data_IF_265078132128
#
_entry.id   IF_265078132128
#
_cell.length_a   1.000
_cell.length_b   1.000
_cell.length_c   1.000
_cell.angle_alpha   90.00
_cell.angle_beta   90.00
_cell.angle_gamma   90.00
#
_symmetry.space_group_name_H-M   'P 1'
#
loop_
_entity.id
_entity.type
_entity.pdbx_description
1 polymer ?
#
# COMPACT_ATOMS: atom_id res chain seq x y z
N UNK A 1 0.38 -19.66 1.12
CA UNK A 1 1.29 -20.44 1.30
C UNK A 1 3.24 -20.20 0.61
N UNK A 2 3.92 -20.88 0.80
CA UNK A 2 5.12 -20.65 -0.23
C UNK A 2 5.58 -21.24 -0.91
N UNK A 3 6.29 -20.83 -1.72
CA UNK A 3 6.75 -22.28 -2.73
C UNK A 3 7.65 -23.30 -2.18
N UNK A 4 8.13 -23.06 -1.28
CA UNK A 4 8.57 -24.25 -0.39
C UNK A 4 7.18 -25.13 0.35
N UNK A 5 6.47 -24.79 -0.08
CA UNK A 5 5.25 -25.03 0.81
C UNK A 5 4.81 -25.24 2.28
N UNK A 6 5.60 -24.47 2.64
CA UNK A 6 4.80 -23.73 3.76
C UNK A 6 3.86 -23.29 4.02
N UNK A 7 3.20 -23.47 5.14
CA UNK A 7 1.71 -23.01 5.77
C UNK A 7 1.60 -22.25 6.46
N UNK A 8 0.95 -21.08 6.69
CA UNK A 8 0.61 -19.88 7.86
C UNK A 8 -0.91 -20.42 7.80
N UNK A 9 -1.44 -20.79 9.29
CA UNK A 9 -2.67 -20.47 9.13
C UNK A 9 -3.27 -19.39 10.52
N UNK A 10 -4.37 -18.65 10.04
CA UNK A 10 -4.52 -17.60 11.25
C UNK A 10 -6.20 -18.36 11.63
N UNK A 11 -5.96 -17.59 12.94
CA UNK A 11 -7.73 -17.85 13.54
C UNK A 11 -8.40 -16.84 13.60
N UNK A 12 -9.52 -16.81 13.29
CA UNK A 12 -10.50 -15.74 13.69
C UNK A 12 -10.28 -15.08 15.33
N UNK A 13 -9.85 -15.83 16.39
CA UNK A 13 -9.44 -15.89 17.69
C UNK A 13 -8.15 -14.25 17.53
N UNK A 14 -7.33 -14.59 16.46
CA UNK A 14 -6.03 -13.93 16.49
C UNK A 14 -4.61 -14.62 16.22
N UNK A 15 -4.95 -15.59 16.60
CA UNK A 15 -3.70 -16.68 16.72
C UNK A 15 -2.94 -16.97 15.26
N UNK A 16 -1.90 -16.91 14.92
CA UNK A 16 -1.34 -17.51 14.14
C UNK A 16 -0.67 -18.68 14.37
N UNK A 17 -0.29 -20.13 13.45
CA UNK A 17 0.37 -21.23 13.41
C UNK A 17 1.72 -21.20 12.25
N UNK A 18 2.37 -21.99 12.10
CA UNK A 18 3.26 -22.00 10.86
C UNK A 18 3.59 -23.49 11.27
N UNK A 19 3.61 -24.26 9.85
CA UNK A 19 3.81 -25.48 9.70
C UNK A 19 4.60 -25.79 8.72
N UNK A 20 5.57 -26.60 8.28
CA UNK A 20 6.57 -26.65 7.21
C UNK A 20 5.81 -27.53 6.23
N UNK A 21 4.82 -28.42 6.67
CA UNK A 21 3.90 -28.90 5.33
C UNK A 21 2.25 -29.19 6.29
N UNK A 22 1.70 -29.54 5.15
CA UNK A 22 0.09 -29.92 5.31
C UNK A 22 0.36 -31.53 6.71
N UNK A 23 -1.01 -31.26 7.26
CA UNK A 23 -1.31 -32.44 8.18
C UNK A 23 0.21 -32.58 9.01
N UNK A 24 0.64 -31.93 9.87
CA UNK A 24 1.62 -32.02 10.59
C UNK A 24 1.50 -31.01 11.67
N UNK A 25 1.77 -31.60 12.93
CA UNK A 25 1.71 -30.01 13.75
C UNK A 25 2.46 -29.02 13.46
N UNK A 26 2.19 -27.83 14.08
CA UNK A 26 2.37 -26.44 13.91
C UNK A 26 3.49 -26.34 14.75
N UNK A 27 4.71 -25.68 13.72
CA UNK A 27 6.29 -25.44 14.71
C UNK A 27 5.80 -24.19 15.37
N UNK A 28 5.57 -23.62 14.96
CA UNK A 28 5.57 -21.90 16.02
C UNK A 28 4.01 -21.67 16.17
N UNK A 29 3.32 -20.80 16.83
CA UNK A 29 2.44 -20.76 17.68
C UNK A 29 2.54 -19.30 18.46
N UNK A 30 2.28 -18.34 17.77
CA UNK A 30 1.99 -16.85 17.81
C UNK A 30 0.30 -16.84 18.50
N UNK A 31 0.10 -16.81 19.69
CA UNK A 31 -1.04 -16.21 20.40
C UNK A 31 -1.78 -15.01 19.82
N UNK A 32 -2.87 -14.45 20.37
CA UNK A 32 -3.58 -13.87 19.32
C UNK A 32 -2.56 -12.32 20.07
N UNK A 33 -3.16 -11.41 19.39
CA UNK A 33 -2.00 -10.10 18.91
C UNK A 33 -3.33 -9.19 19.09
N UNK A 34 -4.69 -9.18 19.78
CA UNK A 34 -5.65 -7.84 19.49
C UNK A 34 -6.95 -8.20 18.78
N UNK A 35 -7.19 -7.68 17.51
CA UNK A 35 -7.98 -7.57 16.87
C UNK A 35 -8.37 -9.32 16.12
N UNK A 36 -8.96 -9.80 15.55
CA UNK A 36 -9.51 -10.92 14.96
C UNK A 36 -9.09 -10.94 13.59
N UNK A 37 -8.05 -11.58 13.21
CA UNK A 37 -7.35 -11.50 11.95
C UNK A 37 -8.02 -11.90 10.80
N UNK A 38 -8.66 -11.34 9.47
CA UNK A 38 -9.24 -11.48 8.52
C UNK A 38 -8.15 -11.85 6.95
N UNK A 39 -7.83 -12.03 7.05
CA UNK A 39 -6.57 -12.13 6.02
C UNK A 39 -5.32 -12.31 6.23
N UNK A 40 -4.48 -13.27 5.48
CA UNK A 40 -3.03 -13.81 5.72
C UNK A 40 -2.62 -13.90 4.55
N UNK A 41 -1.30 -13.61 4.66
CA UNK A 41 -0.21 -13.75 3.44
C UNK A 41 1.15 -13.93 4.28
N UNK A 42 1.76 -14.67 3.17
CA UNK A 42 3.15 -15.07 3.27
C UNK A 42 4.31 -14.79 2.58
N UNK A 43 5.36 -14.05 2.64
CA UNK A 43 6.27 -13.83 1.27
C UNK A 43 6.86 -15.26 0.87
N UNK A 44 7.14 -14.89 -0.64
CA UNK A 44 7.28 -16.36 -0.94
C UNK A 44 8.64 -17.34 -0.76
N UNK A 45 9.80 -16.45 0.32
CA UNK A 45 10.91 -16.98 0.63
C UNK A 45 10.27 -17.73 2.02
N UNK A 46 9.10 -17.47 2.57
CA UNK A 46 8.46 -17.80 4.03
C UNK A 46 8.94 -17.02 5.04
N UNK A 47 10.14 -15.74 4.85
CA UNK A 47 10.45 -14.46 5.97
C UNK A 47 9.25 -14.04 6.49
N UNK A 48 8.87 -13.43 5.93
CA UNK A 48 7.40 -12.26 6.48
C UNK A 48 6.20 -13.04 6.21
N UNK A 49 5.61 -12.97 7.11
CA UNK A 49 3.92 -13.29 7.39
C UNK A 49 3.00 -12.13 7.67
N UNK A 50 2.25 -11.89 6.77
CA UNK A 50 1.24 -10.54 6.98
C UNK A 50 0.07 -10.65 7.34
N UNK A 51 -0.41 -10.55 8.65
CA UNK A 51 -1.78 -10.34 8.88
C UNK A 51 -2.56 -9.37 8.83
N UNK A 52 -4.22 -9.55 8.51
CA UNK A 52 -4.66 -8.40 8.40
C UNK A 52 -5.80 -8.30 9.29
N UNK A 53 -5.58 -7.53 10.08
CA UNK A 53 -6.95 -6.74 10.94
C UNK A 53 -7.81 -5.99 10.21
N UNK A 54 -8.73 -5.27 10.88
CA UNK A 54 -9.68 -4.37 10.57
C UNK A 54 -9.19 -3.66 10.53
N UNK A 55 -8.62 -2.50 11.75
CA UNK A 55 -8.05 -1.32 11.57
C UNK A 55 -6.58 -1.34 11.50
N UNK A 56 -5.27 -2.19 11.44
CA UNK A 56 -4.08 -2.48 11.37
C UNK A 56 -3.38 -3.72 10.39
N UNK A 57 -2.34 -3.76 10.25
CA UNK A 57 -1.53 -4.75 9.66
C UNK A 57 -0.35 -5.80 10.56
N UNK A 58 -0.41 -6.57 10.94
CA UNK A 58 0.55 -6.77 11.75
C UNK A 58 2.23 -8.05 10.83
N UNK A 59 2.82 -7.01 10.64
CA UNK A 59 4.21 -8.13 9.76
C UNK A 59 4.92 -8.78 10.79
N UNK A 60 4.90 -9.87 10.64
CA UNK A 60 6.23 -11.01 11.95
C UNK A 60 7.48 -11.14 10.68
N UNK A 61 8.36 -11.10 11.64
CA UNK A 61 9.49 -11.64 10.74
C UNK A 61 9.54 -13.58 11.33
N UNK A 62 9.77 -13.97 10.90
CA UNK A 62 9.72 -15.43 10.62
C UNK A 62 11.03 -16.43 10.74
N UNK A 63 12.04 -15.29 10.58
CA UNK A 63 13.39 -15.27 10.39
C UNK A 63 13.70 -15.39 11.98
N UNK A 64 14.68 -16.95 12.75
CA UNK A 64 15.31 -16.62 14.10
C UNK A 64 16.47 -15.77 14.03
N UNK A 65 17.19 -15.00 14.82
CA UNK A 65 18.06 -14.31 14.75
C UNK A 65 18.97 -14.75 15.93
N UNK A 66 18.67 -15.58 16.71
CA UNK A 66 19.41 -15.85 18.13
C UNK A 66 19.01 -17.22 18.20
N UNK A 67 20.15 -18.05 19.24
CA UNK A 67 19.76 -19.39 19.75
C UNK A 67 20.26 -20.37 18.32
N UNK A 68 20.00 -21.81 19.05
CA UNK A 68 20.17 -23.45 18.43
C UNK A 68 19.54 -22.92 16.85
N UNK A 69 18.75 -22.20 16.25
CA UNK A 69 17.85 -22.58 15.59
C UNK A 69 18.33 -21.04 14.69
N UNK A 70 19.06 -20.27 14.63
CA UNK A 70 20.15 -19.12 14.11
C UNK A 70 19.90 -19.41 12.45
N UNK A 71 19.09 -18.07 11.86
CA UNK A 71 19.17 -18.42 10.13
C UNK A 71 17.73 -19.64 9.86
N UNK A 72 16.72 -20.12 10.93
CA UNK A 72 15.68 -20.98 10.23
C UNK A 72 14.49 -19.78 10.79
N UNK A 73 13.74 -20.58 9.50
CA UNK A 73 12.52 -19.80 10.00
C UNK A 73 11.41 -20.62 10.91
N UNK A 74 10.56 -20.19 11.58
CA UNK A 74 9.77 -20.50 12.19
C UNK A 74 8.63 -21.46 11.44
N UNK A 75 8.68 -21.30 10.33
CA UNK A 75 7.98 -22.71 9.80
C UNK A 75 8.73 -24.09 9.95
N UNK A 76 9.99 -23.74 10.00
CA UNK A 76 10.95 -25.19 10.06
C UNK A 76 11.44 -25.90 11.73
N UNK A 77 11.73 -24.48 12.62
CA UNK A 77 12.22 -24.88 13.61
C UNK A 77 11.20 -23.77 14.91
N UNK A 78 10.86 -24.17 15.59
CA UNK A 78 10.05 -23.53 16.63
C UNK A 78 10.95 -22.69 17.03
N UNK A 79 10.67 -21.43 17.70
CA UNK A 79 11.35 -20.58 18.34
C UNK A 79 11.17 -20.94 19.84
N UNK A 80 11.84 -20.43 20.67
CA UNK A 80 12.42 -21.21 22.18
C UNK A 80 11.61 -19.89 22.40
N UNK A 81 10.96 -20.66 24.24
CA UNK A 81 9.63 -19.37 24.90
C UNK A 81 9.94 -17.95 24.81
N UNK A 82 11.44 -17.38 25.13
CA UNK A 82 11.59 -16.12 25.41
C UNK A 82 12.16 -15.25 23.62
N UNK A 83 12.30 -16.05 22.98
CA UNK A 83 12.72 -15.48 21.33
C UNK A 83 11.26 -15.42 20.85
N UNK A 84 10.41 -15.21 20.97
CA UNK A 84 9.33 -15.44 19.94
C UNK A 84 9.02 -14.08 18.96
N UNK A 85 8.85 -13.44 18.00
CA UNK A 85 8.89 -12.94 17.08
C UNK A 85 7.99 -11.82 17.47
N UNK A 86 8.47 -10.40 17.63
CA UNK A 86 7.40 -9.66 18.11
C UNK A 86 6.55 -9.09 16.23
N UNK A 87 5.49 -8.66 16.47
CA UNK A 87 4.79 -8.85 15.16
C UNK A 87 4.73 -7.08 15.34
N UNK A 88 5.03 -6.95 14.09
CA UNK A 88 5.49 -5.20 14.63
C UNK A 88 3.92 -4.37 13.74
N UNK A 89 3.20 -3.87 14.08
CA UNK A 89 1.95 -3.17 13.85
C UNK A 89 2.06 -2.38 12.48
N UNK A 90 1.33 -2.18 11.84
CA UNK A 90 1.50 -1.52 10.67
C UNK A 90 -0.10 -0.50 10.53
N UNK A 91 -0.38 0.38 11.14
CA UNK A 91 -1.29 1.40 11.38
C UNK A 91 -1.17 2.83 10.53
N UNK A 92 -2.58 2.72 10.28
CA UNK A 92 -2.35 4.89 9.70
C UNK A 92 -2.03 6.03 10.59
N UNK A 93 -1.89 7.11 10.24
CA UNK A 93 -1.71 8.16 11.15
C UNK A 93 -3.31 8.33 11.21
N UNK A 94 -3.24 9.00 12.65
CA UNK A 94 -4.82 9.41 13.14
C UNK A 94 -5.68 10.38 11.86
N UNK A 95 -4.63 11.37 11.80
CA UNK A 95 -5.38 12.34 10.35
C UNK A 95 -5.52 11.60 9.21
N UNK A 96 -4.88 10.79 8.71
CA UNK A 96 -5.79 9.83 7.97
C UNK A 96 -7.08 9.05 7.94
N UNK A 97 -7.05 8.58 9.26
CA UNK A 97 -7.99 7.48 9.29
C UNK A 97 -9.31 8.44 9.78
N UNK A 98 -9.32 10.35 10.51
CA UNK A 98 -9.94 11.09 10.56
C UNK A 98 -10.24 11.27 9.21
N UNK A 99 -9.36 11.87 8.40
CA UNK A 99 -10.28 12.15 6.81
C UNK A 99 -11.35 10.74 6.42
N UNK A 100 -10.36 9.66 6.18
CA UNK A 100 -11.10 8.23 5.41
C UNK A 100 -12.69 8.18 6.47
N UNK A 101 -12.44 8.21 7.53
CA UNK A 101 -13.92 8.32 8.21
C UNK A 101 -14.84 9.38 7.78
N UNK A 102 -14.56 10.42 8.00
CA UNK A 102 -15.08 11.44 6.78
C UNK A 102 -15.71 11.67 5.61
N UNK A 103 -14.67 11.19 4.95
CA UNK A 103 -14.72 10.93 3.45
C UNK A 103 -15.83 9.82 3.10
N UNK A 104 -15.44 8.78 3.84
CA UNK A 104 -16.26 7.68 3.36
C UNK A 104 -17.71 7.47 4.35
N UNK A 105 -18.30 7.92 5.17
CA UNK A 105 -18.80 8.22 6.65
C UNK A 105 -19.02 6.44 6.66
N UNK A 106 -17.89 5.89 6.78
CA UNK A 106 -17.48 4.59 7.43
C UNK A 106 -16.86 4.51 8.43
N UNK A 107 -16.22 2.86 9.47
CA UNK A 107 -15.19 2.83 9.99
C UNK A 107 -14.20 2.89 9.05
N UNK A 108 -12.73 2.35 9.74
CA UNK A 108 -11.71 2.06 9.01
C UNK A 108 -12.09 0.84 9.30
N UNK A 109 -12.50 0.04 7.49
CA UNK A 109 -11.72 -1.84 7.08
C UNK A 109 -10.90 -1.43 6.12
N UNK A 110 -9.97 -2.29 6.73
CA UNK A 110 -9.00 -2.90 5.41
C UNK A 110 -9.19 -4.38 4.65
N UNK A 111 -9.36 -4.18 3.50
CA UNK A 111 -9.34 -5.62 2.69
C UNK A 111 -8.18 -6.35 3.05
N UNK A 112 -8.05 -7.66 2.91
CA UNK A 112 -6.99 -8.65 2.89
C UNK A 112 -5.69 -8.04 2.46
N UNK A 113 -4.83 -6.91 2.75
CA UNK A 113 -3.90 -7.44 2.27
C UNK A 113 -2.49 -8.09 1.79
N UNK A 114 -2.04 -8.14 0.88
CA UNK A 114 -1.16 -8.77 0.34
C UNK A 114 0.46 -8.31 -0.10
N UNK A 115 1.06 -9.55 -0.43
CA UNK A 115 2.66 -8.75 -0.35
C UNK A 115 2.91 -8.46 -1.88
N UNK A 116 3.65 -7.68 -2.72
CA UNK A 116 3.36 -7.26 -4.10
C UNK A 116 4.89 -8.51 -3.66
N UNK A 117 5.21 -9.03 -4.49
CA UNK A 117 5.76 -9.83 -5.59
C UNK A 117 6.67 -9.34 -6.66
N UNK A 118 7.13 -8.90 -6.77
CA UNK A 118 7.67 -8.27 -8.07
C UNK A 118 8.06 -9.83 -9.03
N UNK A 119 9.30 -9.11 -10.21
CA UNK A 119 9.66 -10.38 -11.06
C UNK A 119 10.52 -10.91 -10.27
N UNK A 120 11.57 -10.29 -9.29
CA UNK A 120 12.57 -10.81 -8.60
C UNK A 120 12.07 -11.89 -7.15
N UNK A 121 11.15 -11.70 -7.23
CA UNK A 121 10.50 -12.62 -5.63
C UNK A 121 10.72 -11.81 -4.73
N UNK A 122 10.79 -10.89 -4.56
CA UNK A 122 11.24 -9.73 -3.64
C UNK A 122 10.23 -9.00 -3.31
N UNK A 123 9.58 -9.55 -1.69
CA UNK A 123 8.14 -8.25 -1.87
C UNK A 123 9.07 -6.94 -1.34
N UNK A 124 8.74 -5.81 -2.44
CA UNK A 124 9.20 -4.33 -2.31
C UNK A 124 8.08 -3.91 -0.71
N UNK A 125 6.33 -4.19 -1.44
CA UNK A 125 5.69 -3.51 -0.85
C UNK A 125 4.36 -4.46 -0.21
N UNK A 126 3.71 -3.97 0.78
CA UNK A 126 2.63 -4.61 0.91
C UNK A 126 1.50 -3.56 0.72
N UNK A 127 0.05 -4.05 -0.39
CA UNK A 127 -1.17 -3.48 -0.35
C UNK A 127 -2.31 -3.61 -0.05
N UNK A 128 -3.15 -2.78 0.60
CA UNK A 128 -4.27 -3.00 1.42
C UNK A 128 -5.33 -1.91 0.35
N UNK A 129 -7.13 -1.89 0.65
CA UNK A 129 -7.55 -0.86 0.11
C UNK A 129 -8.30 -0.67 1.61
N UNK A 130 -8.69 0.53 1.75
CA UNK A 130 -10.51 1.08 2.31
C UNK A 130 -11.35 2.08 2.01
N UNK A 131 -12.22 1.28 1.63
CA UNK A 131 -13.12 1.73 0.48
C UNK A 131 -12.37 2.67 -0.67
N UNK A 132 -12.57 3.36 -1.38
CA UNK A 132 -11.95 4.15 -2.36
C UNK A 132 -10.33 4.62 -2.16
N UNK A 133 -9.74 4.26 -1.39
CA UNK A 133 -7.96 4.40 -1.04
C UNK A 133 -7.81 3.44 -1.50
N UNK A 134 -6.11 3.52 -1.64
CA UNK A 134 -5.19 1.94 -1.68
C UNK A 134 -4.23 2.86 -0.80
N UNK A 135 -3.97 1.87 0.12
CA UNK A 135 -2.60 1.54 1.12
C UNK A 135 -1.62 1.16 0.16
N UNK A 136 -0.08 1.69 0.09
CA UNK A 136 1.12 1.28 -0.27
C UNK A 136 1.74 1.09 0.93
N UNK A 137 2.48 0.13 1.77
CA UNK A 137 3.57 0.05 2.90
C UNK A 137 4.68 0.02 1.89
N UNK A 138 5.67 0.58 1.86
CA UNK A 138 7.54 0.73 1.41
C UNK A 138 7.94 -0.84 2.90
N UNK A 139 8.12 -1.98 1.39
CA UNK A 139 9.24 -2.59 2.62
C UNK A 139 9.88 -2.38 3.63
N UNK A 140 10.91 -1.80 2.39
CA UNK A 140 12.50 -1.20 2.95
C UNK A 140 11.96 -0.04 3.99
N UNK A 141 11.40 0.74 4.16
CA UNK A 141 10.39 1.33 4.81
C UNK A 141 10.32 1.43 5.78
N UNK A 142 9.31 0.09 6.18
CA UNK A 142 8.53 -0.48 6.82
C UNK A 142 9.66 -1.30 8.13
N UNK A 143 10.88 -2.06 7.49
CA UNK A 143 12.05 -2.88 7.92
C UNK A 143 12.75 -0.92 8.52
N UNK A 144 13.10 -0.77 7.88
CA UNK A 144 14.37 0.63 8.37
C UNK A 144 12.85 1.26 9.96
N UNK A 145 12.34 1.01 10.16
CA UNK A 145 11.35 1.94 11.23
C UNK A 145 10.97 3.33 10.47
N UNK A 146 10.95 3.61 9.77
CA UNK A 146 10.54 5.08 8.99
C UNK A 146 9.47 5.80 9.31
N UNK A 147 9.11 7.05 9.75
CA UNK A 147 7.97 7.30 9.86
C UNK A 147 6.94 7.10 8.62
N UNK A 148 7.07 7.42 7.92
CA UNK A 148 6.18 7.53 6.90
C UNK A 148 6.69 6.42 5.42
N UNK A 149 6.28 5.09 6.06
CA UNK A 149 6.21 4.08 5.46
C UNK A 149 5.48 3.65 4.24
N UNK A 150 4.30 3.95 4.17
CA UNK A 150 2.93 4.28 3.38
C UNK A 150 2.57 5.19 2.55
N UNK A 151 2.28 5.05 1.42
CA UNK A 151 1.55 5.76 0.60
C UNK A 151 0.15 5.59 0.45
N UNK A 152 -0.77 7.02 0.06
CA UNK A 152 -2.18 6.50 -0.21
C UNK A 152 -2.81 7.03 -1.65
N UNK A 153 -3.37 6.13 -2.61
CA UNK A 153 -4.15 6.75 -3.21
C UNK A 153 -5.26 6.76 -3.59
N UNK A 154 -6.18 7.43 -3.81
CA UNK A 154 -7.54 7.92 -4.08
C UNK A 154 -8.32 7.62 -5.34
N UNK A 155 -8.98 6.89 -5.42
CA UNK A 155 -9.97 6.54 -6.59
C UNK A 155 -11.43 6.98 -6.28
N UNK A 156 -12.62 7.69 -7.33
CA UNK A 156 -13.52 8.05 -7.60
C UNK A 156 -14.38 6.90 -6.99
N UNK A 157 -14.15 5.77 -7.05
CA UNK A 157 -15.08 4.61 -6.65
C UNK A 157 -14.14 3.90 -5.77
N UNK A 158 -15.42 2.90 -4.51
CA UNK A 158 -14.65 1.91 -3.82
C UNK A 158 -13.80 0.45 -4.47
N UNK A 159 -12.89 0.83 -3.81
CA UNK A 159 -11.73 -0.66 -4.53
C UNK A 159 -12.61 -1.70 -4.36
N UNK A 160 -12.99 -2.52 -5.29
CA UNK A 160 -13.80 -3.61 -5.14
C UNK A 160 -12.91 -5.34 -5.06
N UNK A 161 -11.39 -4.57 -5.05
CA UNK A 161 -10.18 -6.16 -5.38
C UNK A 161 -10.43 -6.65 -3.63
N UNK A 162 -10.50 -7.89 -3.46
CA UNK A 162 -9.78 -8.69 -2.22
C UNK A 162 -8.59 -9.24 -2.79
N UNK A 163 -8.09 -8.95 -4.03
CA UNK A 163 -7.24 -10.00 -4.15
C UNK A 163 -6.48 -8.80 -5.49
N UNK A 164 -5.32 -8.45 -5.03
CA UNK A 164 -4.38 -7.47 -5.67
C UNK A 164 -3.44 -8.29 -6.74
N UNK A 165 -3.40 -8.48 -7.83
CA UNK A 165 -2.54 -9.08 -8.80
C UNK A 165 -1.54 -8.41 -9.42
N UNK A 166 -0.57 -8.47 -9.49
CA UNK A 166 0.88 -7.80 -9.88
C UNK A 166 1.16 -8.37 -11.16
N UNK A 167 1.40 -7.13 -11.90
CA UNK A 167 1.70 -7.79 -13.49
C UNK A 167 3.50 -7.27 -13.46
N UNK A 168 4.17 -6.65 -12.52
CA UNK A 168 5.41 -6.40 -12.29
C UNK A 168 6.03 -5.71 -10.94
N UNK A 169 6.97 -5.38 -10.47
CA UNK A 169 7.09 -4.95 -9.54
C UNK A 169 6.33 -3.05 -9.22
N UNK A 170 6.26 -2.85 -10.52
CA UNK A 170 6.03 -1.27 -10.50
C UNK A 170 4.50 -1.38 -10.94
N UNK A 171 3.48 -2.06 -11.38
CA UNK A 171 2.11 -2.56 -11.56
C UNK A 171 1.51 -3.07 -10.55
N UNK A 172 0.17 -1.94 -9.97
CA UNK A 172 -0.63 -2.57 -9.26
C UNK A 172 -2.03 -2.83 -10.27
N UNK A 173 -2.64 -3.81 -10.40
CA UNK A 173 -4.04 -4.04 -10.74
C UNK A 173 -5.04 -3.76 -9.95
N UNK A 174 -5.91 -2.75 -10.23
CA UNK A 174 -6.91 -3.02 -9.15
C UNK A 174 -8.31 -2.45 -9.73
N UNK A 175 -9.13 -3.86 -9.27
CA UNK A 175 -10.30 -3.52 -9.81
C UNK A 175 -11.41 -2.75 -9.28
N UNK A 176 -12.09 -1.93 -9.87
CA UNK A 176 -13.13 -0.95 -9.20
C UNK A 176 -14.35 -1.69 -9.85
N UNK A 177 -16.03 -1.16 -9.63
CA UNK A 177 -17.03 -1.77 -9.94
C UNK A 177 -17.02 -1.63 -11.26
N UNK A 178 -16.62 -0.75 -12.07
CA UNK A 178 -17.18 -0.42 -13.68
C UNK A 178 -16.46 -0.91 -14.54
N UNK A 179 -14.62 -0.69 -13.80
CA UNK A 179 -13.14 -1.12 -14.82
C UNK A 179 -12.22 -1.77 -13.94
N UNK A 180 -11.06 -2.07 -14.53
CA UNK A 180 -9.90 -2.41 -13.88
C UNK A 180 -8.82 -1.40 -14.22
N UNK A 181 -7.90 -0.79 -13.11
CA UNK A 181 -6.88 -0.16 -13.47
C UNK A 181 -5.80 -0.57 -13.12
N UNK A 182 -4.63 -0.46 -14.53
CA UNK A 182 -3.29 -0.84 -13.72
C UNK A 182 -2.84 0.71 -13.32
N UNK A 183 -2.26 0.27 -12.20
CA UNK A 183 -1.92 1.47 -11.79
C UNK A 183 0.02 1.55 -11.78
N UNK A 184 1.00 1.94 -12.45
CA UNK A 184 2.06 1.68 -12.77
C UNK A 184 2.61 2.66 -11.19
N UNK A 185 3.50 2.33 -10.85
CA UNK A 185 4.83 3.18 -9.95
C UNK A 185 5.53 3.89 -11.08
N UNK A 186 4.82 5.27 -10.87
CA UNK A 186 6.07 6.44 -11.00
C UNK A 186 6.90 6.12 -10.40
N UNK A 187 7.65 5.57 -10.62
CA UNK A 187 9.35 5.98 -10.65
C UNK A 187 9.31 7.72 -10.47
N UNK A 188 10.08 8.08 -9.29
CA UNK A 188 10.09 9.87 -9.41
C UNK A 188 10.76 10.31 -10.46
N UNK A 189 10.52 10.58 -11.55
CA UNK A 189 11.52 11.72 -12.48
C UNK A 189 11.78 12.49 -11.24
N UNK A 190 12.66 12.99 -11.23
CA UNK A 190 12.90 14.66 -10.74
C UNK A 190 11.93 15.55 -11.60
N UNK A 191 11.16 16.27 -11.10
CA UNK A 191 10.37 17.04 -12.37
C UNK A 191 11.53 17.80 -13.28
N UNK A 192 11.41 17.45 -14.07
CA UNK A 192 11.97 18.36 -15.63
C UNK A 192 11.87 19.85 -15.60
N UNK A 193 12.53 20.46 -16.06
CA UNK A 193 11.80 22.05 -16.54
C UNK A 193 10.60 21.76 -17.33
N UNK A 194 10.23 21.03 -18.40
CA UNK A 194 9.40 20.95 -18.72
C UNK A 194 8.16 20.11 -18.31
N UNK A 195 8.11 19.40 -17.35
CA UNK A 195 7.27 19.13 -16.54
C UNK A 195 6.43 20.39 -15.42
N UNK A 196 7.00 20.91 -15.38
CA UNK A 196 6.72 22.34 -14.48
C UNK A 196 5.96 23.54 -15.34
N UNK A 197 6.39 23.52 -16.80
CA UNK A 197 5.85 24.45 -18.28
C UNK A 197 3.94 23.67 -17.76
N UNK A 198 3.05 24.22 -17.11
CA UNK A 198 1.80 23.68 -17.55
C UNK A 198 1.35 24.06 -19.27
N UNK A 199 0.53 23.31 -19.74
CA UNK A 199 0.27 23.73 -20.89
C UNK A 199 0.24 24.81 -21.62
N UNK A 200 0.97 24.77 -22.32
CA UNK A 200 1.58 25.91 -22.87
C UNK A 200 -0.13 27.02 -23.16
N UNK A 201 -0.17 27.98 -21.92
CA UNK A 201 -1.82 28.66 -22.98
C UNK A 201 -1.50 29.54 -24.26
N UNK A 202 -2.62 28.78 -25.12
CA UNK A 202 -2.91 29.61 -26.60
C UNK A 202 -2.30 30.93 -26.70
N UNK A 203 -1.02 31.39 -27.52
CA UNK A 203 -0.53 32.31 -28.08
C UNK A 203 -2.04 33.40 -28.01
N UNK A 204 -2.56 34.25 -27.53
CA UNK A 204 -3.40 34.85 -28.19
C UNK A 204 -3.05 35.85 -28.87
N UNK A 205 -3.78 35.30 -30.07
CA UNK A 205 -3.41 35.71 -32.06
C UNK A 205 -3.61 37.26 -31.39
N UNK A 206 -2.93 37.79 -31.50
CA UNK A 206 -2.33 39.36 -31.70
C UNK A 206 -3.32 39.66 -33.34
N UNK A 207 -4.37 40.08 -32.79
CA UNK A 207 -5.09 40.81 -33.90
C UNK A 207 -4.43 42.33 -34.11
N UNK A 208 -4.00 42.42 -35.09
CA UNK A 208 -3.93 43.94 -35.41
C UNK A 208 -4.83 44.52 -35.23
N UNK A 209 -5.25 45.45 -34.78
CA UNK A 209 -6.41 46.71 -35.11
C UNK A 209 -4.58 48.14 -34.84
N UNK A 210 -4.48 47.93 -36.42
CA UNK A 210 -4.14 49.16 -36.56
C UNK A 210 -5.17 50.44 -36.44
N UNK A 211 -5.10 51.31 -35.03
CA UNK A 211 -5.84 52.12 -34.85
C UNK A 211 -5.07 53.55 -35.73
N UNK A 212 -5.82 53.94 -37.10
CA UNK A 212 -5.54 55.29 -37.80
C UNK A 212 -6.83 56.14 -36.79
N UNK A 213 -6.19 56.44 -35.95
CA UNK A 213 -6.74 57.57 -35.53
C UNK A 213 -6.29 59.39 -36.31
N UNK A 214 -7.24 59.64 -37.51
CA UNK A 214 -7.53 60.91 -37.91
C UNK A 214 -7.65 61.79 -36.45
N UNK A 215 -6.38 62.95 -37.26
CA UNK A 215 -6.77 64.00 -36.40
C UNK A 215 -8.17 64.70 -36.82
N UNK A 216 -8.82 65.35 -36.11
CA UNK A 216 -9.96 66.43 -36.34
C UNK A 216 -11.27 65.69 -35.93
N UNK A 217 -11.38 65.91 -34.44
CA UNK A 217 -12.84 66.12 -34.08
C UNK A 217 -12.50 66.77 -32.66
N UNK A 218 -12.22 67.97 -32.37
CA UNK A 218 -12.69 68.81 -31.32
C UNK A 218 -13.94 69.82 -31.40
N UNK A 219 -14.82 68.87 -30.88
CA UNK A 219 -16.00 70.01 -31.00
C UNK A 219 -16.55 70.04 -28.86
N UNK A 220 -16.19 70.54 -28.76
CA UNK A 220 -17.05 72.03 -27.68
C UNK A 220 -18.30 71.03 -27.84
N UNK A 221 -18.63 70.90 -26.18
CA UNK A 221 -20.19 71.05 -25.38
C UNK A 221 -20.27 71.43 -24.09
N UNK A 222 -21.02 72.87 -24.01
CA UNK A 222 -21.12 73.13 -22.29
C UNK A 222 -22.24 72.22 -22.51
N UNK A 223 -22.33 72.26 -20.78
CA UNK A 223 -23.20 72.26 -19.62
C UNK A 223 -23.10 70.90 -18.52
#
# INVERSE_FOLDING_TARGET
>A
TTEKGYLAVASNKGDIRMFDRLGINAKTHIPALGEPIIGLDVSADGRWVLATCRTYLLLIDSLQKEGKNEGKLGFERAFAKDSKPQPRRLGLQPAHVAQFQHETKQPLSFTTARFNTGIDSTETSIVTSTGPFIITWSMKKVIANRKDPYTIKRYGENVMADNFRFGSDKNVIVALPNEVNMVAKRTFQKPTRESIAGPATPKRARSGWSSRLGKDDIVNSPY
#
